data_IF_299193399372
#
_entry.id   IF_299193399372
#
_cell.length_a   1.000
_cell.length_b   1.000
_cell.length_c   1.000
_cell.angle_alpha   90.00
_cell.angle_beta   90.00
_cell.angle_gamma   90.00
#
_symmetry.space_group_name_H-M   'P 1'
#
loop_
_entity.id
_entity.type
_entity.pdbx_description
1 polymer ?
#
# COMPACT_ATOMS: atom_id res chain seq x y z
N UNK A 1 77.75 94.26 26.50
CA UNK A 1 77.55 95.83 26.02
C UNK A 1 77.08 95.37 24.82
N UNK A 2 76.01 96.04 24.26
CA UNK A 2 74.68 95.79 23.36
C UNK A 2 74.27 93.95 22.54
N UNK A 3 73.45 93.99 21.80
CA UNK A 3 72.19 94.84 21.55
C UNK A 3 70.99 93.95 20.99
N UNK A 4 69.57 94.51 21.31
CA UNK A 4 68.68 94.35 19.98
C UNK A 4 68.17 92.93 19.54
N UNK A 5 66.97 92.84 18.84
CA UNK A 5 65.92 93.60 18.67
C UNK A 5 64.87 92.00 18.40
N UNK A 6 63.35 92.46 18.49
CA UNK A 6 62.58 92.87 17.62
C UNK A 6 62.25 91.93 16.91
N UNK A 7 60.74 91.62 16.74
CA UNK A 7 59.43 91.85 16.72
C UNK A 7 58.58 91.18 15.13
N UNK A 8 57.07 91.20 15.22
CA UNK A 8 56.76 90.57 14.14
C UNK A 8 56.44 89.19 13.85
N UNK A 9 55.35 88.54 13.41
CA UNK A 9 53.74 88.84 13.32
C UNK A 9 52.79 87.70 12.97
N UNK A 10 51.56 87.98 13.03
CA UNK A 10 50.44 86.91 13.52
C UNK A 10 50.35 85.69 12.07
N UNK A 11 49.82 84.55 12.58
CA UNK A 11 48.21 84.64 11.86
C UNK A 11 47.81 82.68 12.24
N UNK A 12 46.83 83.46 12.88
CA UNK A 12 45.62 81.82 12.40
C UNK A 12 45.81 80.23 11.75
N UNK A 13 45.48 79.63 12.81
CA UNK A 13 44.84 78.42 12.38
C UNK A 13 43.88 77.68 13.49
N UNK A 14 42.87 78.42 13.96
CA UNK A 14 42.01 77.11 14.84
C UNK A 14 41.96 76.05 14.06
N UNK A 15 42.42 74.84 14.63
CA UNK A 15 41.88 73.42 14.43
C UNK A 15 41.38 73.06 15.96
N UNK A 16 39.90 72.99 15.82
CA UNK A 16 38.96 72.49 16.28
C UNK A 16 38.73 70.97 15.86
N UNK A 17 39.76 70.34 16.45
CA UNK A 17 39.84 68.75 16.19
C UNK A 17 38.90 68.18 17.77
N UNK A 18 37.83 68.15 17.18
CA UNK A 18 36.81 67.23 17.82
C UNK A 18 37.52 65.59 17.78
N UNK A 19 38.03 65.20 19.01
CA UNK A 19 38.57 63.96 19.20
C UNK A 19 36.88 63.05 19.64
N UNK A 20 37.14 62.39 18.70
CA UNK A 20 35.69 61.38 19.15
C UNK A 20 36.39 60.44 20.86
N UNK A 21 35.88 61.02 21.58
CA UNK A 21 35.66 60.25 22.94
C UNK A 21 35.37 58.39 22.93
N UNK A 22 36.39 57.86 22.47
CA UNK A 22 36.64 56.23 22.70
C UNK A 22 36.04 55.95 24.16
N UNK A 23 34.98 55.74 24.32
CA UNK A 23 34.15 55.46 25.91
C UNK A 23 34.86 53.85 25.85
N UNK A 24 36.12 53.84 26.46
CA UNK A 24 36.87 52.48 26.88
C UNK A 24 36.37 51.89 27.81
N UNK A 25 35.39 51.50 28.11
CA UNK A 25 34.92 50.65 29.52
C UNK A 25 36.09 50.41 29.82
N UNK A 26 36.85 50.83 31.01
CA UNK A 26 37.81 50.78 31.90
C UNK A 26 37.26 49.18 32.68
N UNK A 27 38.16 48.76 32.47
CA UNK A 27 38.08 46.83 33.36
C UNK A 27 38.47 47.29 34.59
N UNK A 28 37.20 46.99 35.48
CA UNK A 28 37.92 46.97 36.85
C UNK A 28 38.03 45.37 37.43
N UNK A 29 39.04 45.41 37.74
CA UNK A 29 39.26 44.27 38.70
C UNK A 29 38.96 44.45 40.21
N UNK A 30 38.29 43.60 40.90
CA UNK A 30 37.92 43.94 42.09
C UNK A 30 38.33 42.23 42.64
N UNK A 31 38.70 42.20 43.80
CA UNK A 31 39.34 41.34 44.93
C UNK A 31 38.49 40.57 45.32
N UNK A 32 37.78 39.75 45.55
CA UNK A 32 36.83 38.56 46.08
C UNK A 32 37.75 38.00 47.30
N UNK A 33 36.88 37.38 48.30
CA UNK A 33 37.38 37.09 49.25
C UNK A 33 36.51 35.00 49.08
N UNK A 34 37.01 34.26 48.63
CA UNK A 34 36.38 32.92 48.68
C UNK A 34 36.69 32.08 49.03
N UNK A 35 35.29 31.22 49.80
CA UNK A 35 35.62 30.06 50.70
C UNK A 35 35.20 29.32 49.68
N UNK A 36 36.45 28.11 49.90
CA UNK A 36 36.32 26.71 49.41
C UNK A 36 35.90 25.60 50.70
N UNK A 37 34.94 25.07 50.68
CA UNK A 37 34.44 23.71 52.14
C UNK A 37 33.75 23.06 51.36
N UNK A 38 34.59 22.01 50.27
CA UNK A 38 34.04 20.80 49.74
C UNK A 38 32.65 21.11 49.53
N UNK A 39 32.23 21.88 48.73
CA UNK A 39 30.62 21.91 48.22
C UNK A 39 30.21 20.88 47.15
N UNK A 40 29.30 20.05 47.52
CA UNK A 40 28.73 19.19 46.64
C UNK A 40 27.53 19.07 46.14
N UNK A 41 27.83 19.00 45.09
CA UNK A 41 26.32 19.25 43.71
C UNK A 41 25.71 17.80 43.61
N UNK A 42 24.36 17.67 43.60
CA UNK A 42 23.92 16.88 43.19
C UNK A 42 22.62 17.09 42.15
N UNK A 43 22.52 15.91 40.95
CA UNK A 43 21.51 16.21 40.21
C UNK A 43 20.90 14.55 40.48
N UNK A 44 19.77 14.65 40.44
CA UNK A 44 18.72 13.23 40.96
C UNK A 44 19.36 12.26 41.79
N UNK A 45 19.53 13.14 43.19
CA UNK A 45 20.54 12.75 44.35
C UNK A 45 21.78 11.64 44.11
N UNK A 46 22.57 11.88 42.92
CA UNK A 46 23.89 11.34 42.48
C UNK A 46 24.67 13.32 42.41
N UNK A 47 25.70 12.39 42.71
CA UNK A 47 26.74 13.60 42.60
C UNK A 47 27.51 13.81 41.72
N UNK A 48 27.19 15.14 40.97
CA UNK A 48 28.51 15.74 39.83
C UNK A 48 29.77 15.76 40.49
N UNK A 49 30.77 15.23 39.28
CA UNK A 49 31.53 15.15 39.46
C UNK A 49 32.52 17.01 38.88
N UNK A 50 33.31 17.24 39.49
CA UNK A 50 33.25 18.50 39.76
C UNK A 50 35.23 18.76 39.49
N UNK A 51 35.33 19.16 38.09
CA UNK A 51 36.84 19.80 38.14
C UNK A 51 37.21 21.03 38.62
N UNK A 52 36.73 21.85 38.51
CA UNK A 52 36.65 23.14 39.60
C UNK A 52 35.65 22.97 40.27
N UNK A 53 36.15 23.45 41.88
CA UNK A 53 35.61 23.41 43.02
C UNK A 53 34.54 23.93 43.24
N UNK A 54 33.42 24.40 43.71
CA UNK A 54 32.53 25.03 43.69
C UNK A 54 32.66 25.94 45.09
N UNK A 55 32.97 27.36 45.22
CA UNK A 55 33.00 28.25 46.19
C UNK A 55 31.85 29.33 46.97
N UNK A 56 32.27 29.74 47.89
CA UNK A 56 31.20 30.53 48.25
C UNK A 56 31.64 31.86 48.17
N UNK A 57 30.95 33.22 48.42
CA UNK A 57 31.60 34.20 48.16
C UNK A 57 29.97 35.38 49.01
N UNK A 58 30.45 35.62 49.71
CA UNK A 58 29.22 36.74 50.39
C UNK A 58 27.71 35.97 51.02
N UNK A 59 27.85 34.45 51.11
CA UNK A 59 27.22 33.60 51.38
C UNK A 59 26.11 33.22 49.85
N UNK A 60 26.86 33.30 48.93
CA UNK A 60 26.43 32.96 47.21
C UNK A 60 27.74 31.87 46.96
N UNK A 61 26.85 30.59 46.62
CA UNK A 61 27.51 29.87 46.06
C UNK A 61 27.31 29.61 44.57
N UNK A 62 28.79 29.88 44.25
CA UNK A 62 29.36 29.77 42.27
C UNK A 62 29.90 28.34 42.33
N UNK A 63 28.71 28.03 41.26
CA UNK A 63 29.03 27.04 40.27
C UNK A 63 29.71 26.89 38.98
N UNK A 64 30.79 26.18 38.63
CA UNK A 64 31.05 26.15 37.38
C UNK A 64 29.92 26.13 36.15
N UNK A 65 29.42 26.82 35.63
CA UNK A 65 28.35 26.66 34.87
C UNK A 65 28.37 25.60 33.59
N UNK A 66 29.40 25.42 33.07
CA UNK A 66 30.10 24.44 31.95
C UNK A 66 29.89 22.65 32.73
N UNK A 67 29.94 22.81 33.83
CA UNK A 67 29.88 21.68 34.65
C UNK A 67 28.17 21.80 34.64
N UNK A 68 27.38 22.15 34.88
CA UNK A 68 26.16 21.90 34.79
C UNK A 68 25.67 21.99 33.37
N UNK A 69 25.82 22.77 32.95
CA UNK A 69 25.28 22.16 30.93
C UNK A 69 25.98 21.17 30.34
N UNK A 70 26.77 20.54 31.15
CA UNK A 70 27.23 18.79 31.01
C UNK A 70 26.45 18.30 31.73
N UNK A 71 25.42 18.62 32.76
CA UNK A 71 24.48 17.70 33.22
C UNK A 71 23.37 18.13 32.41
N UNK A 72 22.57 18.97 32.12
CA UNK A 72 21.61 18.86 31.38
C UNK A 72 21.39 19.26 29.61
N UNK A 73 22.90 18.07 29.53
CA UNK A 73 23.22 17.94 27.52
C UNK A 73 22.59 19.13 27.32
N UNK A 74 23.42 20.99 27.97
CA UNK A 74 23.94 22.06 26.78
C UNK A 74 24.90 22.10 26.36
N UNK A 75 24.86 22.68 25.14
CA UNK A 75 26.38 23.27 24.94
C UNK A 75 27.22 25.01 25.38
N UNK A 76 27.93 24.93 25.46
CA UNK A 76 28.63 26.18 25.94
C UNK A 76 29.52 27.11 25.42
N UNK A 77 29.63 27.95 24.97
CA UNK A 77 30.53 28.97 23.99
C UNK A 77 30.38 30.23 25.01
N UNK A 78 31.93 30.60 24.53
CA UNK A 78 32.40 32.12 25.41
C UNK A 78 32.91 32.71 24.08
N UNK A 79 32.13 33.92 23.63
CA UNK A 79 33.06 35.19 22.61
C UNK A 79 33.24 36.01 23.93
N UNK A 80 35.01 36.11 23.21
CA UNK A 80 35.65 36.92 23.87
C UNK A 80 35.58 38.28 23.55
N UNK A 81 34.95 38.92 22.30
CA UNK A 81 34.92 40.10 21.33
C UNK A 81 33.62 40.78 22.35
N UNK A 82 32.80 40.01 22.22
CA UNK A 82 31.49 40.37 23.33
C UNK A 82 31.38 40.25 24.59
N UNK A 83 32.40 39.17 24.93
CA UNK A 83 32.38 39.01 26.42
C UNK A 83 31.20 38.48 27.20
N UNK A 84 30.46 37.51 26.08
CA UNK A 84 28.95 36.68 25.93
C UNK A 84 29.33 35.40 25.88
N UNK A 85 28.54 34.85 27.04
CA UNK A 85 28.49 33.42 27.40
C UNK A 85 27.28 32.90 26.61
N UNK A 86 26.58 31.38 25.87
CA UNK A 86 25.73 30.99 25.31
C UNK A 86 25.70 29.72 25.67
N UNK A 87 24.55 30.03 26.14
CA UNK A 87 24.20 28.06 25.98
C UNK A 87 23.26 27.71 25.10
N UNK A 88 23.30 26.40 24.81
CA UNK A 88 22.27 26.09 23.77
C UNK A 88 22.21 24.43 24.04
N UNK A 89 20.67 24.51 23.18
CA UNK A 89 20.30 22.75 23.20
C UNK A 89 21.50 22.31 22.59
N UNK A 90 22.40 20.80 23.02
CA UNK A 90 22.79 20.13 21.80
C UNK A 90 21.83 19.22 20.80
N UNK A 91 22.22 19.18 19.85
CA UNK A 91 21.21 18.31 18.90
C UNK A 91 21.32 16.78 19.43
N UNK A 92 20.27 16.14 19.90
CA UNK A 92 20.45 14.59 20.24
C UNK A 92 20.59 14.07 19.09
N UNK A 93 21.48 13.47 18.58
CA UNK A 93 21.92 12.59 17.46
C UNK A 93 20.79 11.19 17.69
N UNK A 94 20.00 10.45 18.45
CA UNK A 94 18.98 9.87 18.17
C UNK A 94 17.97 10.14 17.23
N UNK A 95 17.71 11.82 17.53
CA UNK A 95 16.24 11.97 16.49
C UNK A 95 16.84 11.33 15.42
N UNK A 96 17.87 12.26 14.54
CA UNK A 96 18.53 12.11 13.57
C UNK A 96 18.67 10.32 13.15
N UNK A 97 18.80 9.64 13.97
CA UNK A 97 18.72 7.99 13.80
C UNK A 97 17.37 7.86 13.74
N UNK A 98 16.16 8.11 14.83
CA UNK A 98 15.19 7.81 14.84
C UNK A 98 14.42 7.94 13.60
N UNK A 99 14.84 9.71 12.98
CA UNK A 99 13.92 9.43 11.87
C UNK A 99 14.16 8.61 10.70
N UNK A 100 15.63 8.20 10.54
CA UNK A 100 16.07 7.20 9.14
C UNK A 100 15.41 5.96 9.31
N UNK A 101 15.08 5.55 10.75
CA UNK A 101 14.68 4.30 11.17
C UNK A 101 12.97 4.35 10.83
N UNK A 102 12.29 5.04 11.13
CA UNK A 102 10.93 5.39 10.60
C UNK A 102 11.38 5.62 9.06
N UNK A 103 11.33 6.16 7.96
CA UNK A 103 12.04 6.06 6.71
C UNK A 103 12.04 4.76 6.10
N UNK A 104 12.72 3.81 7.00
CA UNK A 104 13.26 2.57 6.32
C UNK A 104 11.63 1.90 6.91
N UNK A 105 11.62 2.19 8.18
CA UNK A 105 9.90 0.96 8.32
C UNK A 105 8.75 1.61 7.41
N UNK A 106 8.61 3.03 6.77
CA UNK A 106 7.54 3.41 5.98
C UNK A 106 7.83 2.80 4.74
N UNK A 107 9.12 2.72 4.50
CA UNK A 107 9.64 1.83 3.01
C UNK A 107 9.20 0.37 2.99
N UNK A 108 9.20 -0.40 4.27
CA UNK A 108 9.27 -1.49 4.30
C UNK A 108 7.54 -2.01 4.49
N UNK A 109 6.65 -0.99 5.15
CA UNK A 109 5.28 -1.12 5.17
C UNK A 109 5.05 -1.14 3.57
N UNK A 110 5.27 -0.08 3.20
CA UNK A 110 4.69 0.45 1.68
C UNK A 110 4.67 -1.32 0.52
N UNK A 111 6.23 -1.61 0.35
CA UNK A 111 6.23 -3.02 0.29
C UNK A 111 5.30 -4.28 0.64
N UNK A 112 5.36 -4.34 2.03
CA UNK A 112 4.61 -5.73 2.31
C UNK A 112 3.06 -5.68 2.11
N UNK A 113 2.49 -3.76 1.60
CA UNK A 113 1.18 -3.70 1.81
C UNK A 113 0.77 -3.60 0.16
N UNK A 114 1.88 -3.82 -0.81
CA UNK A 114 1.98 -4.14 -1.85
C UNK A 114 1.90 -6.11 -2.51
N UNK A 115 2.48 -6.33 -1.60
CA UNK A 115 2.96 -7.93 -1.49
C UNK A 115 1.47 -8.56 -1.34
N UNK A 116 1.08 -7.80 0.07
CA UNK A 116 -0.90 -8.21 0.48
C UNK A 116 -1.46 -8.00 -0.45
N UNK A 117 -1.37 -7.09 -1.19
CA UNK A 117 -2.64 -6.93 -2.26
C UNK A 117 -2.25 -8.56 -3.65
N UNK A 118 -0.86 -8.17 -3.99
CA UNK A 118 -0.69 -8.58 -4.88
C UNK A 118 -1.35 -10.29 -4.43
N UNK A 119 -1.11 -11.02 -3.46
CA UNK A 119 -1.15 -12.27 -2.89
C UNK A 119 -2.77 -12.27 -2.95
N UNK A 120 -3.44 -11.53 -2.57
CA UNK A 120 -4.97 -11.36 -2.29
C UNK A 120 -5.74 -11.52 -3.54
N UNK A 121 -4.65 -10.46 -4.89
CA UNK A 121 -5.58 -10.63 -6.38
C UNK A 121 -5.07 -11.87 -7.15
N UNK A 122 -4.26 -12.87 -6.28
CA UNK A 122 -3.88 -14.14 -6.94
C UNK A 122 -4.32 -15.40 -6.43
N UNK A 123 -5.25 -14.65 -4.99
CA UNK A 123 -6.31 -16.22 -4.52
C UNK A 123 -7.44 -15.85 -4.85
N UNK A 124 -7.94 -14.50 -5.45
CA UNK A 124 -9.07 -14.51 -5.72
C UNK A 124 -9.31 -15.10 -7.25
N UNK A 125 -8.34 -14.80 -7.89
CA UNK A 125 -7.86 -15.62 -9.70
C UNK A 125 -8.18 -17.22 -9.27
N UNK A 126 -7.66 -17.72 -8.32
CA UNK A 126 -7.30 -19.48 -8.39
C UNK A 126 -8.78 -19.61 -8.12
N UNK A 127 -9.60 -19.06 -6.75
CA UNK A 127 -10.57 -19.43 -6.25
C UNK A 127 -11.58 -19.05 -7.85
N UNK A 128 -11.82 -18.28 -8.76
CA UNK A 128 -12.44 -18.08 -9.81
C UNK A 128 -12.35 -19.01 -10.55
N UNK A 129 -11.16 -19.07 -10.81
CA UNK A 129 -10.66 -20.66 -11.76
C UNK A 129 -11.45 -21.89 -11.39
N UNK A 130 -10.72 -22.37 -10.20
CA UNK A 130 -11.44 -23.49 -9.45
C UNK A 130 -12.80 -23.39 -9.61
N UNK A 131 -13.80 -22.76 -9.35
CA UNK A 131 -15.07 -22.46 -9.52
C UNK A 131 -15.60 -22.37 -10.90
N UNK A 132 -15.07 -22.12 -12.09
CA UNK A 132 -15.30 -22.45 -13.30
C UNK A 132 -15.12 -23.60 -13.70
N UNK A 133 -14.13 -23.91 -13.34
CA UNK A 133 -13.28 -25.81 -13.33
C UNK A 133 -14.77 -26.75 -12.78
N UNK A 134 -14.68 -26.66 -11.74
CA UNK A 134 -16.21 -27.55 -11.19
C UNK A 134 -17.09 -27.00 -11.92
N UNK A 135 -18.04 -26.12 -12.55
CA UNK A 135 -19.24 -26.17 -13.05
C UNK A 135 -18.58 -26.67 -14.46
N UNK A 136 -17.83 -26.55 -14.74
CA UNK A 136 -17.67 -27.40 -16.77
C UNK A 136 -17.69 -28.75 -16.11
N UNK A 137 -16.67 -29.06 -14.97
CA UNK A 137 -16.42 -30.97 -14.44
C UNK A 137 -18.11 -31.14 -14.26
N UNK A 138 -18.73 -30.57 -13.97
CA UNK A 138 -20.20 -30.84 -13.77
C UNK A 138 -21.29 -31.06 -15.34
N UNK A 139 -21.23 -29.73 -15.90
CA UNK A 139 -21.36 -30.01 -17.21
C UNK A 139 -20.94 -31.04 -18.61
N UNK A 140 -19.75 -31.53 -18.48
CA UNK A 140 -19.12 -32.48 -18.53
C UNK A 140 -19.44 -34.08 -18.39
N UNK A 141 -19.83 -33.76 -17.53
CA UNK A 141 -20.71 -35.25 -16.61
C UNK A 141 -21.67 -35.38 -16.85
N UNK A 142 -22.78 -34.65 -17.05
CA UNK A 142 -24.22 -34.40 -17.36
C UNK A 142 -24.27 -34.91 -18.91
N UNK A 143 -23.09 -34.15 -19.59
CA UNK A 143 -22.77 -34.87 -21.53
C UNK A 143 -22.95 -36.39 -21.39
N UNK A 144 -21.90 -37.38 -20.15
CA UNK A 144 -21.75 -38.29 -20.54
C UNK A 144 -22.69 -39.38 -20.38
N UNK A 145 -23.68 -38.36 -19.36
CA UNK A 145 -24.97 -39.25 -18.97
C UNK A 145 -26.01 -39.43 -19.88
N UNK A 146 -26.02 -38.01 -20.43
CA UNK A 146 -27.00 -37.77 -21.62
C UNK A 146 -26.50 -38.93 -22.46
N UNK A 147 -25.50 -38.95 -23.23
CA UNK A 147 -25.42 -40.22 -24.34
C UNK A 147 -25.09 -41.35 -24.00
N UNK A 148 -25.09 -41.50 -22.49
CA UNK A 148 -25.48 -42.41 -22.01
C UNK A 148 -26.74 -43.58 -22.28
N UNK A 149 -28.33 -42.38 -21.99
CA UNK A 149 -29.27 -42.88 -22.13
C UNK A 149 -29.84 -42.78 -23.35
N UNK A 150 -29.47 -41.75 -24.00
CA UNK A 150 -30.37 -40.94 -25.36
C UNK A 150 -29.43 -41.42 -26.20
N UNK A 151 -27.91 -41.30 -26.51
CA UNK A 151 -26.84 -41.97 -27.53
C UNK A 151 -27.69 -43.20 -28.24
N UNK A 152 -28.29 -43.92 -28.13
CA UNK A 152 -28.81 -45.16 -28.82
C UNK A 152 -30.49 -45.09 -28.97
N UNK A 153 -30.85 -43.98 -29.25
CA UNK A 153 -32.72 -43.89 -29.34
C UNK A 153 -33.17 -44.47 -30.44
N UNK A 154 -34.43 -45.11 -30.52
CA UNK A 154 -34.87 -45.92 -31.43
C UNK A 154 -34.15 -46.20 -32.90
N UNK A 155 -32.92 -47.28 -32.26
CA UNK A 155 -31.71 -47.94 -33.27
C UNK A 155 -31.16 -46.71 -34.31
N UNK A 156 -31.29 -45.14 -33.64
CA UNK A 156 -30.50 -44.20 -34.00
C UNK A 156 -29.27 -43.85 -33.34
N UNK A 157 -28.27 -43.57 -34.21
CA UNK A 157 -27.02 -43.02 -32.88
C UNK A 157 -27.40 -41.65 -32.91
N UNK A 158 -27.25 -41.47 -31.88
CA UNK A 158 -27.08 -39.19 -31.42
C UNK A 158 -26.00 -39.27 -30.96
N UNK A 159 -25.41 -38.54 -31.39
CA UNK A 159 -24.17 -37.87 -30.45
C UNK A 159 -24.57 -35.87 -30.03
N UNK A 160 -24.91 -36.47 -28.53
CA UNK A 160 -25.34 -35.16 -27.47
C UNK A 160 -24.20 -34.22 -27.39
N UNK A 161 -23.65 -33.53 -27.62
CA UNK A 161 -22.82 -32.12 -26.86
C UNK A 161 -22.97 -30.93 -26.09
N UNK A 162 -23.07 -30.67 -25.14
CA UNK A 162 -23.75 -29.91 -23.96
C UNK A 162 -21.80 -28.86 -23.93
N UNK A 163 -22.78 -27.57 -24.47
CA UNK A 163 -21.37 -26.10 -24.00
C UNK A 163 -21.85 -25.26 -22.67
N UNK A 164 -21.44 -24.43 -22.32
CA UNK A 164 -22.21 -23.74 -21.65
C UNK A 164 -21.79 -23.88 -19.71
N UNK A 165 -22.51 -23.07 -18.93
CA UNK A 165 -22.45 -23.71 -17.56
C UNK A 165 -24.01 -24.04 -17.26
N UNK A 166 -23.91 -24.44 -15.91
CA UNK A 166 -25.17 -24.51 -14.74
C UNK A 166 -26.46 -23.53 -15.10
N UNK A 167 -26.09 -22.34 -15.59
CA UNK A 167 -27.33 -21.35 -16.24
C UNK A 167 -27.98 -21.35 -17.32
N UNK A 168 -26.87 -21.77 -18.09
CA UNK A 168 -26.98 -21.60 -19.81
C UNK A 168 -26.16 -22.37 -20.31
N UNK A 169 -26.95 -23.14 -21.24
CA UNK A 169 -26.69 -24.17 -21.56
C UNK A 169 -26.89 -24.60 -22.85
N UNK A 170 -25.62 -24.67 -24.07
CA UNK A 170 -25.81 -24.82 -25.29
C UNK A 170 -26.06 -26.20 -26.14
N UNK A 171 -27.26 -27.15 -26.55
CA UNK A 171 -27.59 -28.71 -26.82
C UNK A 171 -27.04 -28.45 -28.55
N UNK A 172 -26.23 -29.36 -28.75
CA UNK A 172 -26.09 -30.25 -30.18
C UNK A 172 -26.22 -31.42 -30.33
N UNK A 173 -27.06 -32.04 -30.66
CA UNK A 173 -27.64 -32.97 -30.70
C UNK A 173 -27.85 -33.48 -32.21
N UNK A 174 -26.52 -34.34 -32.80
CA UNK A 174 -25.78 -34.99 -33.76
C UNK A 174 -26.41 -36.42 -34.63
N UNK A 175 -26.87 -36.14 -35.52
CA UNK A 175 -27.12 -37.32 -36.08
C UNK A 175 -26.64 -37.44 -37.72
N UNK A 176 -26.03 -38.73 -38.05
CA UNK A 176 -26.02 -38.99 -39.40
C UNK A 176 -27.14 -39.08 -40.31
N UNK A 177 -27.83 -38.61 -41.09
CA UNK A 177 -28.82 -39.19 -41.78
C UNK A 177 -27.95 -40.25 -42.92
N UNK A 178 -26.80 -40.09 -43.07
CA UNK A 178 -26.25 -40.78 -44.30
C UNK A 178 -26.46 -42.38 -43.93
N UNK A 179 -26.32 -42.68 -42.39
CA UNK A 179 -26.72 -43.82 -42.27
C UNK A 179 -27.86 -44.22 -41.36
N UNK A 180 -28.30 -43.54 -41.40
CA UNK A 180 -29.51 -43.35 -40.37
C UNK A 180 -31.52 -42.60 -40.77
N UNK A 181 -30.83 -42.15 -42.31
CA UNK A 181 -32.34 -41.27 -43.12
C UNK A 181 -33.60 -41.84 -42.70
N UNK A 182 -33.50 -42.93 -43.08
CA UNK A 182 -34.74 -44.34 -42.83
C UNK A 182 -35.29 -43.73 -41.91
N UNK A 183 -34.98 -44.50 -40.46
CA UNK A 183 -35.51 -44.66 -39.48
C UNK A 183 -35.61 -43.16 -38.50
N UNK A 184 -35.20 -42.28 -39.09
CA UNK A 184 -35.36 -40.87 -38.72
C UNK A 184 -36.44 -40.38 -39.49
N UNK A 185 -36.87 -40.66 -41.01
CA UNK A 185 -38.07 -40.25 -41.65
C UNK A 185 -39.27 -41.01 -40.69
N UNK A 186 -39.06 -42.56 -40.75
CA UNK A 186 -40.64 -43.01 -39.47
C UNK A 186 -40.24 -42.65 -38.02
N UNK A 187 -39.80 -41.49 -37.32
CA UNK A 187 -40.14 -40.61 -36.42
C UNK A 187 -41.24 -39.82 -36.61
N UNK A 188 -42.05 -39.28 -36.17
CA UNK A 188 -43.03 -38.50 -36.14
C UNK A 188 -42.44 -36.87 -34.90
N UNK A 189 -42.90 -35.56 -35.21
CA UNK A 189 -42.51 -34.80 -34.67
C UNK A 189 -43.14 -34.92 -33.65
N UNK A 190 -44.22 -35.39 -32.93
CA UNK A 190 -43.96 -35.28 -31.65
C UNK A 190 -43.05 -36.34 -30.82
N UNK A 191 -42.27 -37.37 -31.54
CA UNK A 191 -41.49 -38.59 -30.93
C UNK A 191 -40.15 -37.74 -30.53
N UNK A 192 -39.78 -36.74 -31.72
CA UNK A 192 -38.43 -35.89 -31.68
C UNK A 192 -39.07 -34.64 -30.63
N UNK A 193 -40.08 -33.97 -30.45
CA UNK A 193 -40.27 -32.97 -29.31
C UNK A 193 -40.38 -33.97 -28.11
N UNK A 194 -40.66 -35.06 -28.29
CA UNK A 194 -40.62 -35.92 -26.88
C UNK A 194 -38.89 -36.18 -26.56
N UNK A 195 -38.32 -36.65 -27.46
CA UNK A 195 -36.97 -36.73 -27.59
C UNK A 195 -35.74 -35.82 -26.54
N UNK A 196 -36.78 -34.39 -27.54
CA UNK A 196 -35.61 -33.14 -26.92
C UNK A 196 -36.51 -32.46 -25.72
N UNK A 197 -37.65 -32.83 -25.15
CA UNK A 197 -38.13 -32.25 -24.06
C UNK A 197 -37.58 -33.44 -23.09
N UNK A 198 -37.17 -34.63 -23.10
CA UNK A 198 -36.63 -35.72 -22.11
C UNK A 198 -35.32 -35.18 -21.97
N UNK A 199 -34.58 -35.29 -22.88
CA UNK A 199 -32.47 -34.41 -22.61
C UNK A 199 -33.05 -33.44 -21.99
N UNK A 200 -34.05 -32.16 -22.34
CA UNK A 200 -34.26 -30.80 -21.48
C UNK A 200 -34.06 -31.35 -19.84
N UNK A 201 -35.66 -32.06 -19.82
CA UNK A 201 -35.85 -32.27 -18.54
C UNK A 201 -34.34 -33.00 -17.03
N UNK A 202 -33.74 -33.98 -18.12
CA UNK A 202 -32.80 -34.19 -17.68
C UNK A 202 -31.84 -33.31 -16.88
N UNK A 203 -31.69 -32.24 -18.58
CA UNK A 203 -30.58 -31.18 -18.18
C UNK A 203 -30.84 -30.37 -16.53
N UNK A 204 -32.62 -30.08 -16.40
CA UNK A 204 -33.00 -29.15 -15.72
C UNK A 204 -33.21 -29.86 -14.28
N UNK A 205 -33.00 -31.50 -14.24
CA UNK A 205 -32.59 -32.32 -12.87
C UNK A 205 -31.49 -32.17 -12.20
N UNK A 206 -30.99 -31.63 -12.92
CA UNK A 206 -29.37 -31.43 -12.71
C UNK A 206 -29.34 -29.94 -12.44
N UNK A 207 -29.29 -29.04 -13.11
CA UNK A 207 -29.09 -28.11 -13.44
C UNK A 207 -30.86 -27.27 -13.38
N UNK A 208 -31.24 -26.84 -12.50
CA UNK A 208 -33.02 -26.55 -12.43
C UNK A 208 -33.17 -25.29 -12.83
N UNK A 209 -32.36 -24.43 -12.81
CA UNK A 209 -32.97 -23.08 -13.77
C UNK A 209 -32.12 -22.69 -14.91
N UNK A 210 -31.63 -23.72 -15.70
CA UNK A 210 -30.10 -23.53 -16.06
C UNK A 210 -31.88 -22.99 -18.05
N UNK A 211 -31.33 -22.07 -18.52
CA UNK A 211 -32.34 -21.59 -19.89
C UNK A 211 -31.00 -22.95 -20.95
N UNK A 212 -32.23 -23.40 -22.53
CA UNK A 212 -31.26 -24.08 -22.94
C UNK A 212 -31.39 -23.46 -24.45
N UNK A 213 -30.23 -23.72 -25.02
CA UNK A 213 -30.52 -23.08 -26.48
C UNK A 213 -29.85 -24.39 -26.94
N UNK A 214 -30.54 -24.94 -27.99
CA UNK A 214 -30.19 -26.41 -28.75
C UNK A 214 -30.76 -26.32 -30.04
N UNK A 215 -29.84 -27.57 -30.70
CA UNK A 215 -30.07 -27.61 -32.53
C UNK A 215 -30.13 -29.45 -32.30
N UNK A 216 -31.17 -30.15 -33.20
CA UNK A 216 -30.51 -31.21 -33.60
C UNK A 216 -29.88 -31.09 -35.25
N UNK A 217 -29.04 -31.70 -35.82
CA UNK A 217 -27.96 -31.27 -36.71
C UNK A 217 -28.01 -32.67 -37.20
N UNK A 218 -28.26 -32.24 -38.66
CA UNK A 218 -27.32 -33.50 -40.19
C UNK A 218 -26.09 -33.30 -39.56
N UNK A 219 -25.05 -34.47 -39.37
CA UNK A 219 -23.72 -34.23 -39.82
C UNK A 219 -23.32 -34.57 -41.20
N UNK A 220 -24.46 -35.00 -42.14
CA UNK A 220 -23.78 -35.54 -43.37
C UNK A 220 -24.42 -33.97 -44.21
N UNK A 221 -25.50 -33.94 -43.89
CA UNK A 221 -26.57 -33.17 -45.29
C UNK A 221 -25.97 -31.27 -44.66
N UNK A 222 -24.95 -31.66 -43.58
CA UNK A 222 -25.07 -30.32 -42.17
C UNK A 222 -25.90 -28.98 -42.53
N UNK A 223 -27.32 -29.96 -42.28
CA UNK A 223 -28.07 -29.06 -41.85
C UNK A 223 -29.04 -28.82 -40.36
N UNK A 224 -29.70 -27.93 -40.06
CA UNK A 224 -30.02 -28.11 -38.89
C UNK A 224 -31.39 -28.30 -38.71
N UNK A 225 -31.51 -29.76 -38.34
CA UNK A 225 -33.38 -30.27 -38.46
C UNK A 225 -34.36 -29.75 -37.33
N UNK A 226 -33.80 -29.19 -36.56
CA UNK A 226 -34.40 -28.53 -35.73
C UNK A 226 -34.18 -27.46 -34.83
N UNK A 227 -34.29 -26.15 -34.59
CA UNK A 227 -33.76 -25.65 -33.04
C UNK A 227 -34.93 -25.72 -32.06
N UNK A 228 -34.38 -25.75 -30.93
CA UNK A 228 -35.53 -25.39 -29.89
C UNK A 228 -34.88 -25.07 -28.44
N UNK A 229 -35.64 -24.03 -27.79
CA UNK A 229 -35.29 -23.48 -26.51
C UNK A 229 -35.74 -23.73 -25.18
N UNK A 230 -35.34 -24.35 -24.37
CA UNK A 230 -35.60 -24.51 -23.03
C UNK A 230 -35.62 -22.86 -21.64
N UNK A 231 -36.65 -23.01 -20.81
CA UNK A 231 -36.64 -22.32 -19.97
C UNK A 231 -36.42 -22.81 -19.10
N UNK A 232 -35.63 -22.97 -18.02
CA UNK A 232 -35.69 -23.49 -16.96
C UNK A 232 -36.71 -23.10 -15.99
N UNK A 233 -36.82 -21.59 -15.73
CA UNK A 233 -37.79 -21.58 -14.75
C UNK A 233 -39.07 -22.13 -14.51
N UNK A 234 -39.75 -22.42 -16.03
CA UNK A 234 -41.06 -22.50 -16.34
C UNK A 234 -41.21 -23.80 -16.82
N UNK A 235 -39.77 -24.84 -17.34
CA UNK A 235 -39.99 -25.97 -17.39
C UNK A 235 -40.21 -26.23 -18.96
N UNK A 236 -40.50 -24.70 -19.69
CA UNK A 236 -40.71 -25.04 -21.04
C UNK A 236 -40.00 -24.78 -22.01
N UNK A 237 -40.10 -26.19 -22.98
CA UNK A 237 -39.46 -25.68 -24.75
C UNK A 237 -40.66 -25.87 -25.44
N UNK A 238 -39.58 -24.60 -26.44
CA UNK A 238 -40.16 -24.21 -27.48
C UNK A 238 -39.14 -24.87 -28.82
N UNK A 239 -40.02 -25.47 -29.56
CA UNK A 239 -39.36 -26.14 -30.82
C UNK A 239 -39.96 -25.27 -32.15
N UNK A 240 -38.96 -25.12 -32.90
CA UNK A 240 -38.69 -25.01 -34.53
C UNK A 240 -38.38 -25.73 -35.35
N UNK A 241 -38.59 -26.45 -36.20
CA UNK A 241 -38.71 -27.42 -37.37
C UNK A 241 -38.18 -26.78 -38.52
N UNK A 242 -36.86 -27.17 -39.02
CA UNK A 242 -36.06 -26.36 -40.16
C UNK A 242 -36.75 -27.10 -41.57
#
# INVERSE_FOLDING_TARGET
>A
MFKKKTLLLLSSALLIGALPATTDAAVVKKNIQATYNNVKVKYNGYVVPTDTEPFIVNGTTYIPLRMMAGVFNKDVSWDQASFTVSVGDRVDPKIAQLQAELAAKDSKISTLEKDVTYYRDQLDKKDKDKKKKSKKDDVDDLEDNLNDDYGKWKKIEWDITLKGDEDDIDVTIKVDLDDYKSKYEDLSDSEIKKFIKDICDDIWDEFKDADIDGTIYDTDGKDDLWEFKGKGKTNKVTYDKQ
#
